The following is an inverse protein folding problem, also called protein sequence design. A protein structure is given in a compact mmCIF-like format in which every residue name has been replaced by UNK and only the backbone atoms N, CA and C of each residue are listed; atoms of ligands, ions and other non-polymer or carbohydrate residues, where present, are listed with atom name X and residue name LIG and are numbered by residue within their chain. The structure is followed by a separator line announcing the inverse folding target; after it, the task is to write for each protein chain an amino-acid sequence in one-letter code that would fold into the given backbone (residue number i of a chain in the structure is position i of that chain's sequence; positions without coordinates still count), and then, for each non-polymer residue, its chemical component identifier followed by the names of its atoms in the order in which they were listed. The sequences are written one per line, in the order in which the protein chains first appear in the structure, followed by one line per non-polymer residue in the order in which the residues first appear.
data_IF_578511688586
#
_entry.id   IF_578511688586
#
_cell.length_a   1.000
_cell.length_b   1.000
_cell.length_c   1.000
_cell.angle_alpha   90.00
_cell.angle_beta   90.00
_cell.angle_gamma   90.00
#
_symmetry.space_group_name_H-M   'P 1'
#
loop_
_entity.id
_entity.type
_entity.pdbx_description
1 polymer ?
#
# COMPACT_ATOMS: atom_id res chain seq x y z
N UNK A 1 -3.36 -10.97 11.11
CA UNK A 1 -3.70 -10.64 9.79
C UNK A 1 -4.91 -9.56 9.19
N UNK A 2 -6.11 -10.03 9.82
CA UNK A 2 -7.14 -8.85 9.62
C UNK A 2 -7.21 -7.75 8.88
N UNK A 3 -6.28 -6.66 9.52
CA UNK A 3 -6.07 -5.48 9.55
C UNK A 3 -5.34 -5.50 7.56
N UNK A 4 -4.38 -6.08 7.66
CA UNK A 4 -3.71 -6.28 6.32
C UNK A 4 -4.25 -7.29 5.04
N UNK A 5 -5.60 -7.56 5.46
CA UNK A 5 -6.46 -8.20 4.16
C UNK A 5 -7.33 -6.96 3.84
N UNK A 6 -7.47 -6.15 4.46
CA UNK A 6 -8.70 -4.62 4.59
C UNK A 6 -7.99 -3.66 3.46
N UNK A 7 -7.96 -4.28 2.02
CA UNK A 7 -7.19 -2.81 1.14
C UNK A 7 -8.50 -2.07 0.90
N UNK A 8 -8.05 -0.71 0.17
CA UNK A 8 -9.02 0.14 -0.73
C UNK A 8 -9.51 0.02 -1.75
N UNK A 9 -9.09 -1.33 -2.43
CA UNK A 9 -9.78 -1.88 -3.69
C UNK A 9 -9.70 -3.17 -3.57
N UNK A 10 -10.85 -3.75 -4.55
CA UNK A 10 -10.81 -5.54 -4.59
C UNK A 10 -9.47 -5.88 -5.51
N UNK A 11 -9.10 -5.25 -6.37
CA UNK A 11 -8.02 -5.63 -7.23
C UNK A 11 -6.83 -5.89 -6.72
N UNK A 12 -6.74 -4.96 -5.44
CA UNK A 12 -5.45 -5.60 -4.51
C UNK A 12 -5.70 -6.00 -3.78
N UNK A 13 -6.62 -6.65 -3.38
CA UNK A 13 -7.85 -7.21 -1.30
C UNK A 13 -7.51 -8.50 -2.24
N UNK A 14 -7.70 -9.05 -4.06
CA UNK A 14 -7.49 -10.49 -4.15
C UNK A 14 -5.67 -10.71 -4.64
N UNK A 15 -5.15 -9.42 -5.36
CA UNK A 15 -4.10 -9.67 -5.13
C UNK A 15 -3.09 -10.14 -3.78
N UNK A 16 -3.25 -9.18 -2.67
CA UNK A 16 -2.91 -10.16 -1.16
C UNK A 16 -3.13 -11.49 -1.17
N UNK A 17 -4.58 -11.49 -1.08
CA UNK A 17 -5.26 -13.19 -0.92
C UNK A 17 -4.30 -14.08 -1.68
N UNK A 18 -3.85 -14.05 -2.93
CA UNK A 18 -3.46 -14.71 -4.01
C UNK A 18 -1.99 -15.05 -3.06
N UNK A 19 -1.26 -13.91 -2.61
CA UNK A 19 0.46 -13.90 -2.11
C UNK A 19 -0.02 -14.72 -0.65
N UNK A 20 -0.48 -14.53 0.07
CA UNK A 20 -1.04 -15.23 1.09
C UNK A 20 -1.11 -16.45 1.27
N UNK A 21 -1.50 -17.16 -0.18
CA UNK A 21 -2.45 -18.13 -0.04
C UNK A 21 -0.77 -18.90 -0.18
N UNK A 22 -0.23 -18.24 -1.12
CA UNK A 22 1.66 -18.99 -1.61
C UNK A 22 2.48 -18.63 -0.63
N UNK A 23 2.20 -17.54 -0.24
CA UNK A 23 2.89 -17.83 1.83
C UNK A 23 2.66 -18.77 2.42
N UNK A 24 1.72 -18.74 2.63
CA UNK A 24 0.90 -20.11 3.84
C UNK A 24 1.45 -21.57 3.23
N UNK A 25 1.37 -21.97 2.01
CA UNK A 25 2.28 -23.26 1.45
C UNK A 25 3.62 -23.18 1.21
N UNK A 26 4.27 -21.87 1.30
CA UNK A 26 5.92 -21.82 1.31
C UNK A 26 6.35 -22.24 2.83
N UNK A 27 5.29 -21.58 3.81
CA UNK A 27 5.59 -21.88 5.59
C UNK A 27 5.38 -23.30 5.82
N UNK A 28 4.45 -23.77 5.66
CA UNK A 28 4.22 -25.25 5.96
C UNK A 28 4.80 -26.19 5.00
N UNK A 29 5.48 -25.74 3.88
CA UNK A 29 6.62 -26.52 3.25
C UNK A 29 7.89 -26.81 3.64
N UNK A 30 7.86 -25.37 4.89
CA UNK A 30 9.66 -25.43 4.84
C UNK A 30 9.49 -25.88 6.38
N UNK A 31 7.97 -25.80 7.10
CA UNK A 31 8.07 -26.52 8.77
C UNK A 31 8.63 -28.00 8.57
N UNK A 32 7.99 -28.29 7.04
CA UNK A 32 7.52 -29.91 7.40
C UNK A 32 9.45 -30.57 6.79
N UNK A 33 10.12 -29.54 5.77
CA UNK A 33 11.85 -29.98 5.90
C UNK A 33 12.43 -29.56 6.87
N UNK A 34 12.16 -28.86 7.58
CA UNK A 34 12.88 -28.61 8.81
C UNK A 34 12.69 -29.68 10.17
N UNK A 35 11.24 -29.99 9.97
CA UNK A 35 10.71 -31.66 10.99
C UNK A 35 11.59 -32.82 10.58
N UNK A 36 11.64 -33.27 9.02
CA UNK A 36 11.82 -34.28 8.58
C UNK A 36 13.18 -33.96 9.12
N UNK A 37 14.19 -33.26 9.10
CA UNK A 37 15.57 -33.14 9.76
C UNK A 37 15.87 -33.33 10.63
N UNK A 38 15.35 -32.76 11.62
CA UNK A 38 15.51 -32.14 12.96
C UNK A 38 14.30 -32.24 14.08
N UNK A 39 13.52 -33.67 13.49
CA UNK A 39 12.48 -33.27 14.48
C UNK A 39 12.57 -33.88 16.04
N UNK A 40 13.97 -34.45 16.03
CA UNK A 40 14.30 -35.14 17.46
C UNK A 40 15.29 -34.25 18.57
N UNK A 41 16.01 -33.32 17.69
CA UNK A 41 17.12 -32.40 18.19
C UNK A 41 16.38 -30.93 17.99
N UNK A 42 15.99 -30.58 19.15
CA UNK A 42 15.42 -29.52 19.61
C UNK A 42 16.38 -28.30 18.89
N UNK A 43 17.87 -28.45 19.22
CA UNK A 43 19.05 -27.46 18.74
C UNK A 43 18.99 -27.20 17.98
N UNK A 44 19.42 -28.56 16.74
CA UNK A 44 19.27 -28.56 15.38
C UNK A 44 18.13 -27.26 14.66
N UNK A 45 16.97 -27.95 15.34
CA UNK A 45 15.74 -26.92 14.61
C UNK A 45 15.92 -25.63 15.13
N UNK A 46 16.54 -25.09 15.90
CA UNK A 46 16.78 -23.63 15.83
C UNK A 46 17.69 -23.27 15.22
N UNK A 47 18.65 -24.25 15.17
CA UNK A 47 20.07 -23.61 14.23
C UNK A 47 19.21 -23.26 12.97
N UNK A 48 18.37 -23.98 12.49
CA UNK A 48 18.50 -24.24 11.14
C UNK A 48 16.87 -22.67 10.92
N UNK A 49 15.66 -23.15 11.97
CA UNK A 49 14.72 -21.73 11.97
C UNK A 49 15.65 -20.83 12.06
N UNK A 50 16.80 -20.15 12.42
CA UNK A 50 17.05 -19.06 12.96
C UNK A 50 17.21 -18.37 11.74
N UNK A 51 17.99 -18.86 10.91
CA UNK A 51 18.79 -18.37 9.67
C UNK A 51 17.53 -17.60 9.14
N UNK A 52 16.84 -18.92 9.15
CA UNK A 52 15.46 -18.56 7.91
C UNK A 52 14.83 -17.02 8.83
N UNK A 53 14.37 -17.24 9.93
CA UNK A 53 14.08 -16.29 10.41
C UNK A 53 14.48 -14.48 9.94
N UNK A 54 15.97 -14.70 9.99
CA UNK A 54 16.57 -13.49 9.72
C UNK A 54 16.47 -12.64 8.76
N UNK A 55 16.32 -14.15 7.70
CA UNK A 55 16.90 -13.73 6.01
C UNK A 55 15.22 -13.17 5.75
N UNK A 56 14.23 -13.71 6.20
CA UNK A 56 12.82 -13.43 6.19
C UNK A 56 12.39 -11.91 6.85
N UNK A 57 13.35 -11.77 8.25
CA UNK A 57 13.12 -10.64 8.71
C UNK A 57 13.93 -9.31 7.67
N UNK A 58 15.08 -9.76 7.23
CA UNK A 58 15.58 -8.91 6.16
C UNK A 58 14.71 -8.60 5.02
N UNK A 59 14.54 -9.68 4.29
CA UNK A 59 13.90 -9.53 3.14
C UNK A 59 12.07 -8.78 3.34
N UNK A 60 11.46 -8.86 4.73
CA UNK A 60 10.57 -8.05 5.12
C UNK A 60 10.36 -6.29 5.09
N UNK A 61 11.71 -5.83 5.21
CA UNK A 61 11.83 -4.81 5.27
C UNK A 61 13.01 -4.21 3.67
N UNK A 62 13.46 -5.04 3.22
CA UNK A 62 14.36 -4.64 1.54
C UNK A 62 13.66 -4.97 0.74
N UNK A 63 12.42 -5.98 0.64
CA UNK A 63 11.59 -6.47 -0.40
C UNK A 63 10.29 -6.04 -0.68
N UNK A 64 9.60 -5.37 -1.66
CA UNK A 64 8.26 -5.18 -2.09
C UNK A 64 7.25 -6.29 -1.93
N UNK A 65 7.55 -7.69 -1.58
CA UNK A 65 6.83 -8.45 -0.67
C UNK A 65 6.87 -8.66 0.55
N UNK A 66 7.49 -7.69 1.37
CA UNK A 66 7.95 -7.99 2.96
C UNK A 66 6.75 -8.70 3.59
N UNK A 67 5.68 -8.60 3.50
CA UNK A 67 4.26 -8.92 4.08
C UNK A 67 4.36 -10.50 3.63
N UNK A 68 4.66 -11.21 2.63
CA UNK A 68 4.57 -12.22 2.42
C UNK A 68 5.79 -13.11 3.06
N UNK A 69 7.11 -12.47 3.61
CA UNK A 69 8.29 -12.75 4.30
C UNK A 69 7.88 -12.53 5.76
N UNK A 70 7.27 -11.66 6.09
CA UNK A 70 7.05 -11.50 7.36
C UNK A 70 6.02 -12.59 7.61
N UNK A 71 5.23 -13.11 7.25
CA UNK A 71 3.85 -14.00 7.80
C UNK A 71 4.98 -15.67 7.78
N UNK A 72 5.69 -15.85 6.70
CA UNK A 72 6.82 -17.00 6.83
C UNK A 72 7.62 -17.08 8.17
N UNK A 73 8.32 -15.98 8.12
CA UNK A 73 8.59 -15.14 9.76
C UNK A 73 8.12 -16.18 10.83
N UNK A 74 6.79 -16.19 11.02
CA UNK A 74 6.00 -15.89 12.34
C UNK A 74 5.64 -17.21 12.22
N UNK A 75 5.48 -18.35 11.30
CA UNK A 75 5.16 -19.22 10.91
C UNK A 75 6.28 -20.20 11.18
N UNK A 76 7.07 -19.94 11.14
CA UNK A 76 8.16 -20.64 11.06
C UNK A 76 9.26 -21.01 12.68
N UNK A 77 8.93 -19.47 13.16
CA UNK A 77 9.11 -19.76 14.54
C UNK A 77 8.14 -20.70 15.28
N UNK A 78 6.60 -20.08 14.96
CA UNK A 78 5.80 -20.72 16.19
C UNK A 78 5.31 -22.09 16.17
N UNK A 79 5.99 -23.05 14.53
CA UNK A 79 6.10 -24.02 14.49
C UNK A 79 6.99 -24.99 15.46
N UNK A 80 8.24 -24.32 15.47
CA UNK A 80 9.31 -24.64 16.25
C UNK A 80 8.70 -25.22 17.48
N UNK A 81 7.55 -24.47 18.27
CA UNK A 81 7.12 -25.13 19.36
C UNK A 81 6.27 -25.92 19.39
N UNK A 82 5.48 -26.44 18.47
CA UNK A 82 4.59 -27.98 18.48
C UNK A 82 5.55 -29.22 19.02
N UNK A 83 6.45 -29.16 18.18
CA UNK A 83 7.47 -30.24 18.77
C UNK A 83 7.93 -30.62 20.45
N UNK A 84 8.19 -29.12 20.44
CA UNK A 84 8.03 -28.82 22.21
C UNK A 84 6.90 -29.39 23.15
N UNK A 85 5.81 -29.48 22.68
CA UNK A 85 4.52 -28.82 23.37
C UNK A 85 4.07 -30.30 23.54
N UNK A 86 4.62 -31.18 22.20
CA UNK A 86 3.48 -32.76 22.18
C UNK A 86 4.50 -33.50 21.59
N UNK A 87 4.29 -34.76 22.54
CA UNK A 87 5.57 -35.69 22.72
C UNK A 87 4.95 -36.55 21.37
N UNK A 88 3.47 -36.41 20.80
CA UNK A 88 3.34 -37.37 19.82
C UNK A 88 3.21 -36.60 18.13
N UNK A 89 4.08 -37.22 17.46
CA UNK A 89 4.62 -36.88 16.07
C UNK A 89 3.48 -36.16 15.13
N UNK A 90 2.44 -37.17 14.95
CA UNK A 90 1.02 -37.58 14.31
C UNK A 90 0.57 -36.72 14.54
N UNK A 91 0.50 -35.65 16.03
CA UNK A 91 -0.50 -34.96 16.49
C UNK A 91 -0.21 -33.68 16.17
N UNK A 92 1.63 -33.46 15.76
CA UNK A 92 2.40 -32.49 15.66
C UNK A 92 2.59 -31.89 13.88
N UNK A 93 1.91 -33.03 13.33
CA UNK A 93 1.95 -32.99 11.83
C UNK A 93 0.13 -32.75 11.78
N UNK A 94 -0.66 -32.89 12.06
CA UNK A 94 -1.84 -32.65 12.45
C UNK A 94 -2.26 -31.26 12.55
N UNK A 95 -1.70 -30.63 13.47
CA UNK A 95 -1.34 -29.35 14.01
C UNK A 95 -1.03 -28.44 12.47
N UNK A 96 0.16 -28.81 12.28
CA UNK A 96 0.71 -27.69 11.30
C UNK A 96 -0.29 -27.83 10.17
N UNK A 97 -0.78 -28.51 10.08
CA UNK A 97 -1.62 -28.82 8.38
C UNK A 97 -2.83 -28.06 8.85
N UNK A 98 -3.35 -28.06 10.00
CA UNK A 98 -4.68 -27.17 11.20
C UNK A 98 -4.06 -25.57 10.50
N UNK A 99 -3.13 -25.30 10.74
CA UNK A 99 -2.62 -24.15 10.46
C UNK A 99 -2.73 -23.73 8.84
N UNK A 100 -2.66 -24.21 8.25
CA UNK A 100 -3.08 -23.87 6.65
C UNK A 100 -4.50 -23.37 6.62
N UNK A 101 -5.39 -24.07 7.31
CA UNK A 101 -7.06 -23.69 7.72
C UNK A 101 -6.96 -22.64 8.14
N UNK A 102 -6.69 -22.49 9.40
CA UNK A 102 -6.43 -21.10 10.23
C UNK A 102 -5.60 -20.16 9.08
N UNK A 103 -5.10 -19.99 8.83
CA UNK A 103 -4.38 -19.53 8.01
C UNK A 103 -5.07 -18.96 6.02
N UNK A 104 -5.76 -19.70 5.84
CA UNK A 104 -6.70 -19.86 4.64
C UNK A 104 -7.83 -19.37 4.92
N UNK A 105 -9.01 -19.63 5.95
CA UNK A 105 -10.23 -19.94 6.41
C UNK A 105 -10.35 -18.09 6.30
N UNK A 106 -9.37 -17.49 7.36
CA UNK A 106 -10.10 -15.78 7.63
C UNK A 106 -10.03 -14.64 6.14
N UNK A 107 -9.07 -15.27 5.57
CA UNK A 107 -8.12 -14.89 3.94
C UNK A 107 -9.01 -14.61 2.94
N UNK A 108 -9.72 -16.23 2.82
CA UNK A 108 -10.64 -16.55 2.03
C UNK A 108 -12.12 -15.95 2.11
N UNK A 109 -12.72 -15.86 3.46
CA UNK A 109 -13.48 -15.23 3.90
C UNK A 109 -14.04 -13.56 3.76
N UNK A 110 -12.49 -12.96 4.33
CA UNK A 110 -12.16 -11.46 3.90
C UNK A 110 -12.55 -11.09 2.29
N UNK A 111 -11.73 -12.19 1.30
CA UNK A 111 -11.51 -11.35 0.19
C UNK A 111 -12.97 -11.87 -0.16
N UNK A 112 -13.70 -13.09 -0.25
CA UNK A 112 -15.23 -13.48 -0.19
C UNK A 112 -16.04 -11.80 -0.14
N UNK A 113 -16.18 -11.54 1.15
CA UNK A 113 -17.15 -10.16 1.55
C UNK A 113 -16.20 -9.34 1.09
N UNK A 114 -14.88 -8.68 0.44
CA UNK A 114 -14.41 -7.61 -0.17
C UNK A 114 -14.79 -7.35 -1.50
N UNK A 115 -14.98 -8.55 -1.89
CA UNK A 115 -15.23 -8.90 -3.52
C UNK A 115 -17.07 -8.76 -3.76
N UNK A 116 -17.31 -9.69 -2.74
CA UNK A 116 -19.09 -9.61 -2.83
C UNK A 116 -19.74 -8.66 -2.38
N UNK A 117 -19.33 -8.40 -1.06
CA UNK A 117 -20.36 -7.21 -0.41
C UNK A 117 -19.47 -5.30 -0.35
N UNK A 118 -18.50 -5.15 -1.27
CA UNK A 118 -17.60 -4.04 -0.95
C UNK A 118 -16.82 -4.06 -2.43
N UNK A 119 -17.18 -3.85 -3.90
CA UNK A 119 -16.79 -4.09 -4.76
C UNK A 119 -16.01 -2.77 -5.17
N UNK A 120 -15.06 -2.17 -4.02
CA UNK A 120 -14.50 -0.78 -4.56
C UNK A 120 -13.80 -1.26 -5.33
N UNK A 121 -13.88 -0.06 -6.81
CA UNK A 121 -13.06 -0.39 -7.83
C UNK A 121 -11.72 0.63 -8.03
N UNK A 122 -10.59 0.33 -8.25
CA UNK A 122 -9.82 1.53 -7.83
C UNK A 122 -10.21 2.86 -8.72
N UNK A 123 -10.53 3.13 -9.75
CA UNK A 123 -11.23 4.04 -10.88
C UNK A 123 -12.52 4.82 -10.46
N UNK A 124 -12.90 3.93 -9.97
CA UNK A 124 -14.71 5.38 -8.62
C UNK A 124 -13.51 5.77 -7.29
N UNK A 125 -12.96 5.05 -6.82
CA UNK A 125 -12.12 5.91 -5.90
C UNK A 125 -11.27 7.03 -6.90
N UNK A 126 -10.53 6.50 -7.51
CA UNK A 126 -9.53 7.76 -8.23
C UNK A 126 -10.22 8.83 -8.94
N UNK A 127 -11.44 8.58 -9.70
CA UNK A 127 -12.41 9.85 -9.81
C UNK A 127 -13.31 10.76 -8.77
N UNK A 128 -13.39 10.08 -7.51
CA UNK A 128 -13.63 11.00 -6.38
C UNK A 128 -12.59 11.54 -6.13
N UNK A 129 -11.58 11.24 -5.69
CA UNK A 129 -10.42 11.96 -5.07
C UNK A 129 -9.87 12.97 -5.86
N UNK A 130 -10.07 12.41 -7.10
CA UNK A 130 -9.41 13.91 -8.40
C UNK A 130 -10.68 14.90 -8.42
N UNK A 131 -11.87 14.54 -8.09
CA UNK A 131 -13.36 15.27 -7.61
C UNK A 131 -13.16 16.33 -6.94
N UNK A 132 -13.11 15.31 -5.72
CA UNK A 132 -13.07 16.48 -4.51
C UNK A 132 -11.89 17.33 -4.23
N UNK A 133 -10.79 17.03 -5.26
CA UNK A 133 -9.68 17.86 -5.41
C UNK A 133 -10.21 19.23 -6.18
N UNK A 134 -10.66 19.34 -7.39
CA UNK A 134 -11.20 20.22 -8.26
C UNK A 134 -12.15 20.61 -7.60
N UNK A 135 -13.60 20.41 -7.01
CA UNK A 135 -14.05 21.20 -6.06
C UNK A 135 -13.14 21.75 -4.65
N UNK A 136 -12.66 21.23 -4.26
CA UNK A 136 -12.21 22.24 -3.27
C UNK A 136 -11.11 23.48 -4.20
N UNK A 137 -10.32 23.18 -5.26
CA UNK A 137 -9.46 24.14 -5.63
C UNK A 137 -10.85 24.88 -6.65
N UNK A 138 -11.72 24.83 -7.17
CA UNK A 138 -12.64 25.49 -7.87
C UNK A 138 -13.67 26.68 -6.67
N UNK A 139 -13.59 26.18 -5.43
CA UNK A 139 -14.16 27.13 -4.28
C UNK A 139 -12.99 27.31 -3.79
N UNK A 140 -12.09 27.25 -3.62
CA UNK A 140 -11.07 28.51 -3.42
C UNK A 140 -10.71 29.72 -4.39
N UNK A 141 -11.16 29.58 -5.73
CA UNK A 141 -10.80 30.32 -6.62
C UNK A 141 -12.20 30.90 -6.69
N UNK A 142 -13.07 30.87 -6.45
CA UNK A 142 -14.46 31.41 -6.42
C UNK A 142 -14.80 32.07 -5.43
N UNK A 143 -14.43 31.50 -3.91
CA UNK A 143 -14.83 31.69 -2.60
C UNK A 143 -13.66 32.40 -2.12
N UNK A 144 -12.78 33.18 -1.76
CA UNK A 144 -11.94 33.66 -1.14
C UNK A 144 -12.12 33.28 0.16
N UNK A 145 -12.90 32.98 1.30
CA UNK A 145 -12.67 32.39 2.30
C UNK A 145 -12.79 30.60 2.77
N UNK A 146 -12.36 29.91 1.58
CA UNK A 146 -12.26 28.51 1.80
C UNK A 146 -10.95 28.32 2.27
N UNK A 147 -10.25 27.61 3.10
CA UNK A 147 -8.61 27.46 3.26
C UNK A 147 -8.92 26.34 2.94
N UNK A 148 -7.21 25.84 1.92
CA UNK A 148 -7.51 24.43 1.70
C UNK A 148 -6.84 24.04 2.94
N UNK A 149 -7.02 22.49 2.80
CA UNK A 149 -6.09 21.71 4.09
C UNK A 149 -4.98 21.64 3.85
N UNK A 150 -3.86 21.85 4.44
CA UNK A 150 -2.31 21.69 4.32
C UNK A 150 -2.00 20.40 4.51
N UNK A 151 -2.79 19.72 5.56
CA UNK A 151 -2.74 17.82 6.02
C UNK A 151 -2.81 17.40 4.72
N UNK A 152 -3.87 17.58 3.79
CA UNK A 152 -3.89 16.49 2.21
C UNK A 152 -2.86 16.88 1.24
N UNK A 153 -1.91 17.71 1.19
CA UNK A 153 -1.38 17.42 0.38
C UNK A 153 -0.23 16.53 -0.15
N UNK A 154 0.76 16.03 1.22
CA UNK A 154 1.68 15.06 1.07
C UNK A 154 1.57 13.77 1.24
N UNK A 155 0.37 13.41 1.97
CA UNK A 155 0.13 12.19 2.02
C UNK A 155 -1.04 11.95 0.95
N UNK A 156 -2.16 12.61 0.53
CA UNK A 156 -2.78 12.67 -0.58
C UNK A 156 -1.79 12.73 -2.11
N UNK A 157 -1.03 13.18 -1.91
CA UNK A 157 -0.15 13.15 -3.23
C UNK A 157 0.25 11.50 -3.79
N UNK A 158 0.93 11.08 -2.69
CA UNK A 158 1.35 9.96 -2.61
C UNK A 158 0.27 8.53 -2.50
N UNK A 159 -0.56 8.69 -1.74
CA UNK A 159 -2.14 8.00 -2.55
C UNK A 159 -2.41 8.20 -3.61
N UNK A 160 -2.89 9.29 -4.53
CA UNK A 160 -3.37 9.28 -5.77
C UNK A 160 -2.63 8.51 -6.75
N UNK A 161 -1.00 8.74 -6.46
CA UNK A 161 0.23 8.27 -6.94
C UNK A 161 -0.16 6.23 -7.06
N UNK A 162 -0.22 5.57 -5.77
CA UNK A 162 -0.72 4.42 -5.49
C UNK A 162 -2.01 4.09 -6.25
N UNK A 163 -2.76 4.67 -5.99
CA UNK A 163 -3.83 4.26 -6.46
C UNK A 163 -4.06 4.38 -8.26
N UNK A 164 -3.31 5.11 -8.92
CA UNK A 164 -3.10 5.16 -10.47
C UNK A 164 -3.05 3.55 -10.73
N UNK A 165 -1.65 3.64 -10.34
CA UNK A 165 -0.89 2.23 -10.13
C UNK A 165 -2.17 1.10 -9.98
N UNK A 166 -3.02 0.60 -9.31
CA UNK A 166 -4.21 0.27 -9.21
C UNK A 166 -5.14 0.57 -10.82
N UNK A 167 -5.48 1.72 -10.59
CA UNK A 167 -6.56 2.11 -11.42
C UNK A 167 -6.00 1.27 -13.17
N UNK A 168 -4.27 1.45 -13.42
CA UNK A 168 -3.86 0.80 -14.51
C UNK A 168 -3.58 -0.90 -14.78
N UNK A 169 -3.52 -1.32 -13.10
CA UNK A 169 -3.98 -3.14 -13.62
C UNK A 169 -5.67 -3.55 -13.66
N UNK A 170 -6.20 -3.02 -13.01
CA UNK A 170 -7.79 -2.94 -13.04
C UNK A 170 -8.43 -2.77 -14.82
N UNK A 171 -8.61 -1.33 -15.18
CA UNK A 171 -9.12 -0.84 -16.67
C UNK A 171 -7.96 -1.21 -17.79
N UNK A 172 -8.53 -1.89 -18.58
CA UNK A 172 -8.36 -1.73 -20.01
C UNK A 172 -8.18 -0.42 -20.97
N UNK A 173 -9.08 0.16 -20.51
CA UNK A 173 -9.04 1.70 -21.04
C UNK A 173 -8.40 2.62 -20.31
N UNK A 174 -8.42 2.62 -19.07
CA UNK A 174 -7.55 3.31 -17.87
C UNK A 174 -5.87 3.23 -18.69
N UNK A 175 -5.56 1.76 -19.18
CA UNK A 175 -4.40 1.52 -19.48
C UNK A 175 -4.23 2.12 -20.65
N UNK A 176 -4.79 1.46 -21.41
CA UNK A 176 -4.52 2.25 -23.31
C UNK A 176 -4.48 4.04 -23.31
N UNK A 177 -4.96 4.64 -22.32
CA UNK A 177 -4.96 6.52 -22.03
C UNK A 177 -4.00 6.63 -20.94
N UNK A 178 -2.93 5.59 -20.22
CA UNK A 178 -2.21 5.68 -19.37
C UNK A 178 -1.66 7.41 -19.04
N UNK A 179 -0.88 7.72 -20.11
CA UNK A 179 -0.55 8.76 -20.35
C UNK A 179 -1.15 9.80 -20.06
N UNK A 180 -2.24 10.18 -20.52
CA UNK A 180 -3.36 11.29 -20.17
C UNK A 180 -3.66 11.20 -18.68
N UNK A 181 -3.71 9.98 -18.25
CA UNK A 181 -4.70 9.80 -16.93
C UNK A 181 -2.79 10.38 -15.87
N UNK A 182 -2.22 10.09 -16.13
CA UNK A 182 -0.86 10.59 -15.45
C UNK A 182 -0.76 12.13 -15.17
N UNK A 183 -1.01 12.21 -16.62
CA UNK A 183 -0.63 13.81 -16.41
C UNK A 183 -1.81 14.56 -15.91
N UNK A 184 -3.06 13.80 -16.19
CA UNK A 184 -4.29 14.41 -15.55
C UNK A 184 -3.92 14.58 -13.91
N UNK A 185 -3.75 13.40 -13.37
CA UNK A 185 -3.48 13.46 -11.87
C UNK A 185 -2.33 14.56 -11.51
N UNK A 186 -1.32 14.47 -12.34
CA UNK A 186 0.44 15.11 -11.94
C UNK A 186 -0.16 16.56 -12.04
N UNK A 187 -1.09 17.62 -13.12
CA UNK A 187 -1.82 18.58 -13.38
C UNK A 187 -2.95 18.96 -12.34
N UNK A 188 -3.60 18.18 -11.55
CA UNK A 188 -4.38 18.19 -10.48
C UNK A 188 -3.54 18.47 -9.18
N UNK A 189 -2.94 17.34 -9.03
CA UNK A 189 -2.40 17.50 -7.80
C UNK A 189 -0.92 18.89 -7.94
N UNK A 190 -0.26 19.40 -9.09
CA UNK A 190 0.00 20.61 -9.30
C UNK A 190 -0.67 22.12 -9.15
N UNK A 191 -2.52 21.81 -9.15
CA UNK A 191 -2.93 22.99 -8.95
C UNK A 191 -3.21 22.86 -7.70
N UNK A 192 -3.98 21.98 -6.92
CA UNK A 192 -4.13 21.94 -5.60
C UNK A 192 -2.83 22.94 -4.71
N UNK A 193 -1.51 22.13 -5.22
CA UNK A 193 -0.28 22.67 -4.51
C UNK A 193 0.30 23.83 -4.77
N UNK A 194 -0.20 24.71 -5.91
CA UNK A 194 0.01 26.37 -5.97
C UNK A 194 -1.23 26.51 -5.34
N UNK A 195 -2.60 26.61 -5.44
CA UNK A 195 -3.93 27.25 -4.95
C UNK A 195 -3.22 27.37 -3.82
N UNK A 196 -2.99 25.71 -2.56
CA UNK A 196 -2.69 26.40 -1.18
C UNK A 196 -1.68 27.23 -1.04
N UNK A 197 -0.80 28.25 -1.70
CA UNK A 197 0.36 29.36 -1.41
C UNK A 197 -0.20 30.18 -2.26
N UNK A 198 -1.97 29.99 -2.70
CA UNK A 198 -2.12 30.96 -3.42
C UNK A 198 -3.29 31.53 -2.54
N UNK A 199 -3.22 33.48 -2.26
CA UNK A 199 -4.06 34.26 -1.29
C UNK A 199 -4.79 34.75 -1.78
N UNK A 200 -6.02 34.00 -2.47
CA UNK A 200 -7.17 35.05 -3.13
C UNK A 200 -7.58 36.44 -2.41
N UNK A 201 -7.22 36.96 -1.47
CA UNK A 201 -7.67 37.91 -0.96
C UNK A 201 -6.59 39.21 -1.00
N UNK A 202 -5.11 39.03 -1.31
CA UNK A 202 -4.58 40.32 -1.56
C UNK A 202 -5.01 40.37 -3.59
N UNK A 203 -6.10 40.13 -3.85
CA UNK A 203 -5.81 40.52 -5.34
C UNK A 203 -7.77 41.13 -5.19
N UNK A 204 -7.93 41.07 -4.28
CA UNK A 204 -9.52 41.40 -4.24
C UNK A 204 -10.59 42.68 -5.33
N UNK A 205 -9.29 43.45 -4.85
CA UNK A 205 -9.82 44.36 -5.87
C UNK A 205 -9.53 45.20 -7.41
N UNK A 206 -9.07 43.64 -7.66
CA UNK A 206 -8.98 43.78 -9.19
C UNK A 206 -10.12 43.22 -10.18
N UNK A 207 -10.80 43.58 -10.94
CA UNK A 207 -11.89 43.29 -11.33
C UNK A 207 -11.53 42.48 -12.79
N UNK A 208 -10.10 42.66 -13.56
CA UNK A 208 -9.47 41.64 -14.42
C UNK A 208 -9.43 40.49 -14.04
N UNK A 209 -8.58 40.45 -12.60
CA UNK A 209 -8.35 39.02 -11.72
C UNK A 209 -9.46 38.31 -11.66
N UNK A 210 -10.70 39.05 -10.87
CA UNK A 210 -11.89 38.97 -10.65
C UNK A 210 -12.86 37.44 -12.03
N UNK A 211 -12.65 38.68 -12.85
CA UNK A 211 -13.31 37.27 -14.44
C UNK A 211 -12.03 36.67 -14.61
N UNK A 212 -10.92 36.49 -14.81
CA UNK A 212 -9.86 35.98 -15.04
C UNK A 212 -10.04 34.32 -13.92
N UNK A 213 -10.04 34.69 -12.80
CA UNK A 213 -9.90 33.74 -11.54
C UNK A 213 -11.42 32.56 -12.17
N UNK A 214 -12.75 33.61 -12.74
CA UNK A 214 -14.14 32.64 -12.77
C UNK A 214 -13.58 31.65 -13.49
N UNK A 215 -13.05 32.92 -14.72
CA UNK A 215 -13.25 31.90 -15.86
C UNK A 215 -12.10 30.71 -15.82
N UNK A 216 -10.59 30.34 -15.22
CA UNK A 216 -9.97 29.42 -14.30
C UNK A 216 -10.94 28.49 -13.87
N UNK A 217 -11.55 29.07 -12.91
CA UNK A 217 -12.47 28.24 -12.40
C UNK A 217 -12.77 27.15 -13.22
N UNK A 218 -14.34 27.78 -14.69
CA UNK A 218 -15.08 27.30 -14.97
C UNK A 218 -14.15 26.23 -16.38
N UNK A 219 -13.01 26.54 -16.30
CA UNK A 219 -12.34 25.44 -17.15
C UNK A 219 -11.88 24.20 -16.30
N UNK A 220 -11.48 24.26 -15.18
CA UNK A 220 -11.38 23.46 -13.98
C UNK A 220 -12.88 22.56 -13.73
N UNK A 221 -13.81 22.99 -14.33
CA UNK A 221 -15.14 22.37 -13.64
C UNK A 221 -15.38 21.63 -15.00
N UNK A 222 -14.92 22.34 -16.11
CA UNK A 222 -15.04 21.52 -17.46
C UNK A 222 -14.39 20.09 -17.09
N UNK A 223 -13.09 20.35 -16.93
CA UNK A 223 -12.04 19.11 -16.45
C UNK A 223 -12.55 17.94 -15.44
N UNK A 224 -13.35 19.09 -14.34
CA UNK A 224 -14.03 17.86 -13.71
C UNK A 224 -15.15 17.04 -13.83
N UNK A 225 -15.86 17.41 -14.84
CA UNK A 225 -16.82 16.97 -15.22
C UNK A 225 -16.47 15.72 -16.57
N UNK A 226 -15.21 16.37 -17.26
CA UNK A 226 -15.10 14.80 -18.22
C UNK A 226 -14.24 13.98 -16.90
N UNK A 227 -13.98 14.31 -16.07
CA UNK A 227 -13.36 13.07 -15.29
C UNK A 227 -14.08 12.18 -14.51
N UNK A 228 -15.22 12.70 -14.14
CA UNK A 228 -16.25 12.37 -13.12
C UNK A 228 -16.88 11.07 -14.30
N UNK A 229 -16.97 11.65 -16.01
CA UNK A 229 -17.65 10.56 -17.10
C UNK A 229 -16.38 9.74 -16.99
N UNK A 230 -15.39 9.74 -16.58
CA UNK A 230 -14.18 8.88 -17.11
C UNK A 230 -13.27 9.31 -18.44
N UNK A 231 -14.00 10.59 -19.37
CA UNK A 231 -13.58 10.88 -20.30
C UNK A 231 -12.08 11.76 -20.30
N UNK A 232 -11.43 11.83 -20.99
CA UNK A 232 -10.06 12.36 -21.34
C UNK A 232 -10.40 14.08 -21.92
N UNK A 233 -10.64 15.16 -20.99
CA UNK A 233 -10.71 16.40 -21.51
C UNK A 233 -10.28 17.13 -22.51
N UNK A 234 -10.74 17.93 -23.50
CA UNK A 234 -9.84 18.46 -24.71
C UNK A 234 -10.24 20.12 -24.46
N UNK A 235 -9.76 20.81 -24.26
CA UNK A 235 -9.62 22.13 -24.41
C UNK A 235 -9.41 22.93 -25.79
N UNK A 236 -10.41 23.67 -26.22
CA UNK A 236 -10.08 24.81 -26.98
C UNK A 236 -9.88 26.18 -26.37
N UNK A 237 -9.97 26.27 -25.54
CA UNK A 237 -9.38 27.52 -24.38
C UNK A 237 -7.87 28.59 -24.93
N UNK A 238 -8.13 29.47 -25.76
CA UNK A 238 -7.33 30.58 -25.56
C UNK A 238 -6.98 31.31 -24.64
N UNK A 239 -5.74 31.74 -24.13
CA UNK A 239 -5.69 32.55 -23.35
C UNK A 239 -5.84 33.94 -23.93
N UNK A 240 -6.66 35.41 -23.84
CA UNK A 240 -6.47 35.87 -24.58
C UNK A 240 -5.25 36.92 -23.67
N UNK A 241 -4.66 38.16 -24.38
CA UNK A 241 -3.36 38.96 -23.83
C UNK A 241 -3.96 39.68 -22.87
N UNK A 242 -5.05 39.97 -22.20
CA UNK A 242 -5.64 40.52 -21.00
C UNK A 242 -5.64 39.54 -19.67
N UNK A 243 -6.16 37.97 -20.49
CA UNK A 243 -6.08 36.90 -19.36
C UNK A 243 -4.59 36.71 -18.99
N UNK A 244 -3.29 36.76 -19.78
CA UNK A 244 -2.31 36.12 -19.70
C UNK A 244 -1.84 37.63 -18.81
N UNK A 245 -2.05 38.72 -18.82
CA UNK A 245 -1.73 39.70 -18.08
C UNK A 245 -2.14 39.50 -16.47
N UNK A 246 -3.04 39.11 -16.63
CA UNK A 246 -3.85 38.90 -15.58
C UNK A 246 -3.52 37.54 -14.40
N UNK A 247 -3.29 36.87 -15.20
CA UNK A 247 -2.66 35.44 -14.84
C UNK A 247 -1.14 35.20 -14.38
N UNK A 248 -0.22 36.68 -14.92
CA UNK A 248 0.77 36.64 -14.35
C UNK A 248 1.22 37.95 -13.17
N UNK A 249 -0.21 38.70 -13.14
CA UNK A 249 -0.03 39.48 -12.19
C UNK A 249 -0.94 38.77 -10.53
N UNK A 250 -1.57 37.57 -10.60
CA UNK A 250 -1.95 36.55 -9.70
C UNK A 250 -0.92 35.56 -9.54
N UNK A 251 0.17 35.30 -10.36
CA UNK A 251 0.78 34.01 -10.06
C UNK A 251 0.49 32.84 -10.53
N UNK A 252 -0.62 32.49 -11.43
CA UNK A 252 -1.89 31.63 -11.43
C UNK A 252 -0.95 31.38 -13.26
N UNK A 253 -0.21 31.76 -14.15
CA UNK A 253 0.16 31.75 -15.30
C UNK A 253 0.62 30.10 -15.48
N UNK A 254 1.15 29.51 -14.78
CA UNK A 254 1.91 28.10 -14.61
C UNK A 254 0.69 27.13 -14.48
N UNK A 255 -0.78 27.64 -14.01
CA UNK A 255 -1.62 26.56 -13.62
C UNK A 255 -2.11 26.68 -15.40
N UNK A 256 -2.61 27.78 -15.72
CA UNK A 256 -3.07 27.83 -17.02
C UNK A 256 -2.60 27.19 -18.11
N UNK A 257 -0.84 27.42 -18.17
CA UNK A 257 -0.23 25.98 -18.86
C UNK A 257 -0.04 25.18 -19.23
N UNK A 258 -0.06 24.89 -17.61
CA UNK A 258 -0.61 22.92 -17.21
C UNK A 258 -1.50 22.60 -18.10
N UNK A 259 -2.98 23.59 -17.46
CA UNK A 259 -4.32 23.59 -17.93
C UNK A 259 -3.87 22.55 -19.36
N UNK A 260 -3.36 24.25 -19.95
CA UNK A 260 -3.43 23.98 -21.70
C UNK A 260 -2.37 22.64 -22.14
N UNK A 261 -1.74 22.05 -21.55
CA UNK A 261 -1.08 21.40 -22.03
C UNK A 261 -1.65 19.91 -21.67
N UNK A 262 -2.70 20.13 -20.91
CA UNK A 262 -2.99 18.63 -20.60
C UNK A 262 -4.63 18.67 -21.44
N UNK A 263 -5.35 19.48 -21.04
CA UNK A 263 -6.12 19.74 -22.87
C UNK A 263 -5.58 19.74 -24.07
N UNK A 264 -4.59 19.61 -24.82
CA UNK A 264 -3.79 19.66 -25.70
C UNK A 264 -3.82 18.14 -25.74
N UNK A 265 -3.08 17.41 -24.94
CA UNK A 265 -2.30 16.10 -25.21
C UNK A 265 -3.49 15.08 -25.98
N UNK A 266 -2.96 14.03 -27.30
CA UNK A 266 -3.78 13.50 -27.41
C UNK A 266 -3.71 12.24 -26.20
N UNK A 267 -5.08 11.85 -25.94
CA UNK A 267 -5.62 10.52 -25.33
C UNK A 267 -4.90 9.42 -25.62
N UNK A 268 -4.29 9.12 -26.96
CA UNK A 268 -3.71 7.90 -27.38
C UNK A 268 -2.34 8.11 -27.35
N UNK A 269 -2.19 8.81 -26.68
CA UNK A 269 -0.64 9.06 -26.80
C UNK A 269 0.13 7.43 -25.70
N UNK A 270 1.38 7.17 -26.62
CA UNK A 270 2.34 5.67 -25.76
C UNK A 270 2.28 6.62 -24.48
N UNK A 271 2.03 5.78 -23.45
CA UNK A 271 2.73 6.11 -22.01
C UNK A 271 4.18 6.26 -22.27
N UNK A 272 5.04 6.98 -22.13
CA UNK A 272 6.38 6.52 -21.48
C UNK A 272 7.01 5.53 -20.61
N UNK A 273 7.70 4.49 -21.28
CA UNK A 273 7.92 3.20 -20.33
C UNK A 273 8.78 3.70 -18.85
N UNK A 274 7.45 3.68 -17.98
CA UNK A 274 8.09 4.16 -16.59
C UNK A 274 9.22 2.88 -15.90
N UNK A 275 10.46 3.12 -15.66
CA UNK A 275 11.51 2.62 -14.85
C UNK A 275 10.37 1.49 -14.49
N UNK A 276 10.66 0.05 -14.14
CA UNK A 276 10.13 -0.71 -13.66
C UNK A 276 10.68 -0.68 -11.76
N UNK A 277 9.71 -0.21 -10.90
CA UNK A 277 10.70 0.19 -9.96
C UNK A 277 11.65 -1.68 -9.24
N UNK A 278 12.19 -1.45 -8.43
CA UNK A 278 13.69 -2.73 -8.43
C UNK A 278 12.11 -2.93 -7.19
N UNK A 279 12.54 -4.51 -7.41
CA UNK A 279 11.86 -5.38 -6.30
C UNK A 279 12.54 -5.41 -4.99
N UNK A 280 13.80 -5.14 -5.02
CA UNK A 280 14.89 -4.51 -3.36
C UNK A 280 14.73 -3.11 -3.33
N UNK A 281 14.72 -2.97 -2.20
CA UNK A 281 15.33 -1.46 -2.06
C UNK A 281 16.27 -1.58 -1.89
N UNK A 282 17.00 0.21 -2.87
CA UNK A 282 18.68 0.56 -3.53
C UNK A 282 19.15 0.34 -2.60
N UNK A 283 19.21 0.58 -1.00
CA UNK A 283 20.30 -0.11 -0.28
C UNK A 283 20.34 -0.91 0.88
N UNK A 284 19.50 -1.80 0.19
CA UNK A 284 19.15 -2.66 0.81
C UNK A 284 20.47 -3.35 1.75
N UNK A 285 21.75 -3.52 1.19
CA UNK A 285 23.00 -4.21 1.54
C UNK A 285 23.68 -2.99 2.14
N UNK A 286 23.43 -2.06 1.62
CA UNK A 286 24.60 -0.58 1.91
C UNK A 286 23.75 -0.20 3.49
N UNK A 287 23.27 -0.46 4.13
CA UNK A 287 22.28 0.30 5.07
C UNK A 287 22.35 -0.76 6.16
N UNK A 288 23.01 -0.98 7.33
CA UNK A 288 23.47 -1.43 8.15
C UNK A 288 21.85 -2.17 9.12
N UNK A 289 20.95 -0.50 9.12
CA UNK A 289 19.82 -0.71 9.93
C UNK A 289 19.10 -2.44 9.78
N UNK A 290 18.72 -2.15 8.57
CA UNK A 290 17.87 -3.56 8.23
C UNK A 290 18.37 -5.02 8.73
N UNK A 291 19.72 -5.53 8.60
CA UNK A 291 20.50 -6.55 9.19
C UNK A 291 20.32 -6.06 10.82
N UNK A 292 20.39 -5.12 11.64
CA UNK A 292 20.15 -4.69 12.84
C UNK A 292 18.98 -5.26 13.12
N UNK A 293 18.32 -5.00 12.29
CA UNK A 293 16.52 -5.17 12.44
C UNK A 293 16.27 -6.49 12.62
N UNK A 294 16.60 -7.80 11.48
CA UNK A 294 16.52 -8.97 11.57
C UNK A 294 17.72 -9.51 12.86
N UNK A 295 18.55 -9.45 13.17
CA UNK A 295 19.23 -9.69 14.31
C UNK A 295 18.45 -9.50 15.91
N UNK A 296 17.83 -8.15 15.73
CA UNK A 296 17.16 -7.72 17.22
C UNK A 296 16.05 -8.74 17.21
N UNK A 297 15.21 -8.69 16.18
CA UNK A 297 14.44 -9.67 15.97
C UNK A 297 14.29 -11.50 16.42
N UNK A 298 15.28 -11.93 16.03
CA UNK A 298 16.37 -13.04 16.50
C UNK A 298 16.17 -13.09 17.57
N UNK A 299 17.35 -12.21 17.98
CA UNK A 299 17.71 -12.56 19.28
C UNK A 299 16.15 -12.50 20.80
N UNK A 300 15.28 -11.49 20.55
CA UNK A 300 14.08 -11.51 20.75
C UNK A 300 13.70 -12.56 21.02
N UNK A 301 13.28 -13.54 19.89
CA UNK A 301 12.17 -14.60 19.19
C UNK A 301 13.52 -16.15 20.07
N UNK A 302 14.82 -15.97 19.90
CA UNK A 302 14.86 -16.71 21.00
C UNK A 302 15.38 -16.73 22.54
N UNK A 303 15.27 -15.77 22.98
CA UNK A 303 15.17 -15.23 24.46
C UNK A 303 13.51 -15.85 25.21
N UNK A 304 12.10 -15.37 24.30
CA UNK A 304 11.19 -15.84 24.09
C UNK A 304 11.15 -17.47 23.96
N UNK A 305 11.79 -18.04 23.35
CA UNK A 305 11.79 -19.28 22.85
C UNK A 305 12.52 -20.38 24.29
N UNK A 306 13.40 -20.02 24.49
CA UNK A 306 14.25 -19.96 25.62
C UNK A 306 13.30 -19.98 26.81
N UNK A 307 12.54 -19.38 27.36
CA UNK A 307 11.64 -18.31 28.97
C UNK A 307 10.52 -19.92 28.37
N UNK A 308 9.96 -20.12 27.22
CA UNK A 308 8.73 -20.86 27.14
C UNK A 308 9.10 -22.76 27.57
N UNK A 309 10.77 -22.75 26.64
CA UNK A 309 10.86 -24.11 27.22
C UNK A 309 11.30 -24.52 28.60
N UNK A 310 11.96 -23.50 29.42
CA UNK A 310 12.14 -22.86 30.72
C UNK A 310 10.44 -23.49 31.62
N UNK A 311 9.79 -22.87 31.63
CA UNK A 311 8.46 -22.88 32.12
C UNK A 311 8.24 -24.35 31.25
N UNK A 312 8.44 -24.85 30.41
CA UNK A 312 7.21 -26.21 30.28
C UNK A 312 7.98 -27.60 30.94
N UNK A 313 9.81 -27.19 31.07
CA UNK A 313 10.22 -28.13 32.09
C UNK A 313 10.00 -28.54 33.22
N UNK A 314 9.45 -26.75 33.47
CA UNK A 314 8.99 -27.20 35.34
C UNK A 314 7.67 -27.87 35.43
N UNK A 315 7.09 -27.80 34.16
CA UNK A 315 5.45 -28.51 34.63
C UNK A 315 5.43 -30.24 34.34
N UNK A 316 6.51 -30.63 33.45
CA UNK A 316 6.49 -31.90 33.14
C UNK A 316 8.06 -32.22 34.61
N UNK A 317 8.65 -31.85 34.86
CA UNK A 317 9.17 -32.19 36.01
C UNK A 317 8.31 -32.73 37.46
N UNK A 318 7.06 -31.93 38.06
CA UNK A 318 6.48 -31.95 38.71
C UNK A 318 5.17 -33.36 38.28
N UNK A 319 4.61 -33.21 37.04
CA UNK A 319 4.41 -34.52 36.88
C UNK A 319 5.13 -35.93 37.21
N UNK A 320 6.37 -35.74 36.74
CA UNK A 320 6.99 -37.09 37.20
C UNK A 320 7.43 -37.75 38.37
N UNK A 321 7.56 -36.77 38.85
CA UNK A 321 7.71 -36.30 40.44
C UNK A 321 6.73 -37.29 41.78
N UNK A 322 5.42 -36.88 40.61
CA UNK A 322 3.55 -37.06 41.25
C UNK A 322 3.81 -38.37 41.16
N UNK A 323 4.41 -39.03 39.50
CA UNK A 323 3.70 -40.24 39.54
C UNK A 323 5.18 -41.33 40.02
N UNK A 324 5.78 -40.55 40.45
CA UNK A 324 7.41 -41.52 41.25
C UNK A 324 6.68 -41.70 43.06
N UNK A 325 5.80 -40.89 43.47
CA UNK A 325 5.56 -41.08 45.11
C UNK A 325 4.50 -41.83 44.89
N UNK A 326 3.62 -42.22 43.81
CA UNK A 326 2.53 -43.20 43.49
C UNK A 326 3.01 -44.65 43.21
N UNK A 327 3.96 -44.84 43.28
CA UNK A 327 3.92 -46.38 43.23
C UNK A 327 5.17 -46.42 44.81
#
# INVERSE_FOLDING_TARGET
MLFYGIQSNAFYTKFVAILFVVATMLEIGSLFLIYKWSYGEPLIRLIIAGPILMGCMFLMRTHRLGLVFFAVAIVAIYGQTFPAMLDYPEVVVRLTLWCIVVGLYPTLLMTLIGVLWFPSRAISQMHQALNDRLDDAISHLTDSLAPLPETRIEREALALQKLNVFCLADDANWRTQSAWWQSCVATVTYIYSTLNRYDPTSFADSQAIIEFRQKLASEINKLQHAVAEGQCWQSDWRISESEAMAARECNLENICQTLLQLGQMDPNTPPTPAAKPPSMAADAFTNPDYMRYAVKTLLACLICYHLLQRRGLGRHSHLYADMRDRR
#
